data_IF_888381855569
#
_entry.id   IF_888381855569
#
_cell.length_a   1.000
_cell.length_b   1.000
_cell.length_c   1.000
_cell.angle_alpha   90.00
_cell.angle_beta   90.00
_cell.angle_gamma   90.00
#
_symmetry.space_group_name_H-M   'P 1'
#
loop_
_entity.id
_entity.type
_entity.pdbx_description
1 polymer ?
#
# COMPACT_ATOMS: atom_id res chain seq x y z
N UNK A 1 -40.28 -15.81 -17.21
CA UNK A 1 -40.12 -15.29 -15.76
C UNK A 1 -38.10 -14.43 -15.63
N UNK A 2 -37.18 -14.73 -16.19
CA UNK A 2 -35.96 -14.22 -15.94
C UNK A 2 -36.22 -13.21 -16.08
N UNK A 3 -36.47 -12.35 -17.04
CA UNK A 3 -37.07 -10.81 -17.59
C UNK A 3 -37.58 -10.24 -15.72
N UNK A 4 -38.35 -10.36 -15.36
CA UNK A 4 -39.06 -10.07 -14.43
C UNK A 4 -38.09 -10.30 -13.21
N UNK A 5 -37.21 -11.48 -12.50
CA UNK A 5 -36.01 -11.45 -11.53
C UNK A 5 -35.30 -9.76 -12.08
N UNK A 6 -34.51 -10.29 -13.24
CA UNK A 6 -33.91 -8.89 -13.43
C UNK A 6 -34.49 -7.83 -13.36
N UNK A 7 -35.30 -7.57 -13.88
CA UNK A 7 -36.22 -6.20 -13.41
C UNK A 7 -36.67 -6.02 -11.84
N UNK A 8 -36.84 -6.99 -11.15
CA UNK A 8 -37.33 -6.58 -9.80
C UNK A 8 -35.62 -6.26 -8.84
N UNK A 9 -34.27 -7.08 -9.13
CA UNK A 9 -33.75 -6.36 -8.70
C UNK A 9 -32.69 -5.48 -9.16
N UNK A 10 -32.67 -5.49 -9.91
CA UNK A 10 -32.53 -3.82 -10.30
C UNK A 10 -33.28 -2.15 -9.87
N UNK A 11 -34.94 -2.60 -9.38
CA UNK A 11 -35.98 -1.85 -8.66
C UNK A 11 -34.72 -1.66 -7.30
N UNK A 12 -34.79 -2.47 -6.48
CA UNK A 12 -34.21 -2.88 -5.32
C UNK A 12 -32.95 -2.60 -5.19
N UNK A 13 -31.88 -2.58 -5.84
CA UNK A 13 -30.73 -2.06 -6.28
C UNK A 13 -30.69 -0.40 -6.53
N UNK A 14 -31.52 -0.04 -7.30
CA UNK A 14 -31.45 1.61 -8.19
C UNK A 14 -31.98 2.61 -6.98
N UNK A 15 -33.08 2.10 -5.55
CA UNK A 15 -33.01 2.76 -5.00
C UNK A 15 -32.49 2.31 -3.26
N UNK A 16 -31.11 2.08 -3.58
CA UNK A 16 -30.10 1.38 -2.60
C UNK A 16 -29.32 2.76 -2.67
N UNK A 17 -29.37 3.50 -2.05
CA UNK A 17 -28.15 4.86 -1.60
C UNK A 17 -26.69 4.04 -1.40
N UNK A 18 -25.59 3.92 -1.86
CA UNK A 18 -24.39 3.50 -1.13
C UNK A 18 -24.07 4.05 -0.32
N UNK A 19 -23.49 3.60 0.88
CA UNK A 19 -23.64 3.86 2.05
C UNK A 19 -21.95 4.83 1.93
N UNK A 20 -20.90 4.99 0.90
CA UNK A 20 -20.08 5.64 0.25
C UNK A 20 -19.40 4.79 -1.14
N UNK A 21 -17.93 5.91 -0.84
CA UNK A 21 -17.41 5.44 -2.72
C UNK A 21 -17.76 3.95 -2.60
N UNK A 22 -17.30 3.38 -3.91
CA UNK A 22 -16.66 2.32 -4.28
C UNK A 22 -15.05 1.96 -4.07
N UNK A 23 -14.29 2.82 -4.18
CA UNK A 23 -13.13 3.43 -4.11
C UNK A 23 -12.99 4.78 -3.69
N UNK A 24 -11.87 4.63 -2.63
CA UNK A 24 -11.47 6.14 -2.01
C UNK A 24 -10.01 6.25 -2.18
N UNK A 25 -9.32 7.51 -2.54
CA UNK A 25 -8.03 7.84 -3.01
C UNK A 25 -7.66 9.38 -2.05
N UNK A 26 -6.50 9.11 -1.49
CA UNK A 26 -5.63 10.25 -0.97
C UNK A 26 -4.54 11.17 -1.46
N UNK A 27 -3.97 11.93 -1.57
CA UNK A 27 -2.93 12.99 -1.56
C UNK A 27 -2.20 13.13 -0.53
N UNK A 28 -0.85 12.58 0.03
CA UNK A 28 -0.16 12.63 1.23
C UNK A 28 1.08 13.55 1.17
N UNK A 29 1.45 14.72 2.18
CA UNK A 29 2.85 14.87 1.50
C UNK A 29 3.71 14.26 1.73
N UNK A 30 4.77 13.54 1.17
CA UNK A 30 5.68 12.49 1.04
C UNK A 30 6.63 12.88 1.83
N UNK A 31 7.07 14.10 2.67
CA UNK A 31 8.23 14.86 3.33
C UNK A 31 7.09 14.65 4.68
N UNK A 32 6.11 13.92 5.21
CA UNK A 32 5.96 13.88 6.90
C UNK A 32 6.23 12.36 7.06
N UNK A 33 6.56 11.41 5.93
CA UNK A 33 6.93 10.02 5.78
C UNK A 33 8.50 10.09 5.81
N UNK A 34 9.09 9.81 7.35
CA UNK A 34 10.80 9.05 7.25
C UNK A 34 11.00 7.66 7.05
N UNK A 35 11.81 7.16 6.55
CA UNK A 35 11.79 6.00 5.88
C UNK A 35 13.44 5.33 6.84
N UNK A 36 13.83 4.66 7.53
CA UNK A 36 14.68 4.03 8.23
C UNK A 36 15.10 2.54 7.61
N UNK A 37 15.81 2.10 7.78
CA UNK A 37 16.72 0.94 7.52
C UNK A 37 17.30 0.29 8.65
N UNK A 38 17.25 -0.73 8.64
CA UNK A 38 18.13 -1.50 9.80
C UNK A 38 19.41 -1.69 9.16
N UNK A 39 20.42 -1.37 9.95
CA UNK A 39 21.77 -0.99 9.58
C UNK A 39 22.08 -0.30 8.63
N UNK A 40 21.29 1.04 7.56
CA UNK A 40 21.72 1.62 7.50
C UNK A 40 21.04 3.26 7.81
N UNK A 41 20.05 2.97 8.23
CA UNK A 41 20.15 4.44 9.06
C UNK A 41 18.71 5.10 7.77
N UNK A 42 18.69 6.29 8.61
CA UNK A 42 17.47 7.24 7.06
C UNK A 42 17.80 7.26 5.70
N UNK A 43 16.70 7.54 5.27
CA UNK A 43 16.45 6.77 3.42
C UNK A 43 16.34 8.00 3.13
N UNK A 44 17.57 8.99 2.30
CA UNK A 44 16.65 10.64 1.63
C UNK A 44 16.34 9.99 0.31
N UNK A 45 15.44 10.59 0.39
CA UNK A 45 14.84 10.74 -1.42
C UNK A 45 15.22 12.02 -2.08
N UNK A 46 15.06 11.63 -3.58
CA UNK A 46 15.98 10.54 -4.05
C UNK A 46 16.76 9.98 -3.82
N UNK A 47 16.81 8.78 -3.99
CA UNK A 47 18.08 7.76 -3.46
C UNK A 47 18.49 8.00 -4.38
N UNK A 48 20.39 8.20 -3.87
CA UNK A 48 21.29 8.18 -4.63
C UNK A 48 22.14 7.22 -4.47
N UNK A 49 23.27 6.64 -5.62
CA UNK A 49 23.83 5.79 -5.98
C UNK A 49 24.83 5.10 -4.55
N UNK A 50 25.31 5.95 -3.96
CA UNK A 50 26.24 5.28 -2.35
C UNK A 50 25.24 5.46 -1.24
N UNK A 51 24.02 5.60 -1.36
CA UNK A 51 22.88 4.96 -0.31
C UNK A 51 22.22 3.49 -0.73
N UNK A 52 21.88 3.66 -1.99
CA UNK A 52 21.56 2.63 -2.59
C UNK A 52 22.30 1.03 -2.67
N UNK A 53 23.77 1.91 -2.59
CA UNK A 53 24.63 0.30 -2.16
C UNK A 53 24.66 0.02 -1.07
N UNK A 54 24.39 1.23 -0.21
CA UNK A 54 24.31 0.16 1.54
C UNK A 54 23.08 -0.28 1.71
N UNK A 55 22.29 0.27 0.88
CA UNK A 55 20.85 -0.32 1.08
C UNK A 55 20.65 -1.61 0.53
N UNK A 56 21.38 -2.12 -0.76
CA UNK A 56 21.86 -3.13 -0.95
C UNK A 56 22.59 -4.27 -0.20
N UNK A 57 24.02 -3.94 0.34
CA UNK A 57 23.86 -4.07 1.52
C UNK A 57 23.38 -5.06 2.45
N UNK A 58 22.57 -4.70 2.70
CA UNK A 58 21.31 -5.05 3.80
C UNK A 58 20.48 -6.14 3.41
N UNK A 59 20.08 -5.85 1.45
CA UNK A 59 19.31 -6.64 1.32
C UNK A 59 19.48 -7.55 1.16
N UNK A 60 18.05 -8.43 0.45
CA UNK A 60 18.54 -10.40 -0.43
C UNK A 60 18.24 -9.25 -1.83
N UNK A 61 18.73 -10.55 -2.36
CA UNK A 61 17.80 -11.15 -3.87
C UNK A 61 16.46 -11.17 -3.98
N UNK A 62 15.90 -10.38 -4.82
CA UNK A 62 14.00 -10.66 -4.84
C UNK A 62 13.60 -11.65 -4.85
N UNK A 63 12.84 -12.48 -4.67
CA UNK A 63 12.26 -13.35 -5.43
C UNK A 63 11.09 -13.59 -6.37
N UNK A 64 10.64 -14.38 -7.18
CA UNK A 64 9.19 -14.29 -7.53
C UNK A 64 8.89 -16.06 -8.00
N UNK A 65 7.46 -15.68 -7.75
CA UNK A 65 6.63 -16.80 -7.52
C UNK A 65 6.23 -17.51 -9.05
N UNK A 66 6.68 -18.56 -9.38
CA UNK A 66 6.53 -19.14 -10.65
C UNK A 66 5.33 -20.35 -10.34
N UNK A 67 4.09 -20.55 -10.16
CA UNK A 67 3.24 -21.54 -9.87
C UNK A 67 3.36 -21.22 -8.43
N UNK A 68 3.49 -22.73 -7.81
CA UNK A 68 3.80 -22.83 -6.53
C UNK A 68 5.38 -22.84 -5.84
N UNK A 69 6.81 -22.81 -7.17
CA UNK A 69 7.58 -22.22 -6.39
C UNK A 69 8.15 -20.87 -6.21
N UNK A 70 9.10 -20.75 -5.12
CA UNK A 70 9.61 -19.11 -5.14
C UNK A 70 11.30 -19.46 -5.55
N UNK A 71 11.79 -18.89 -6.60
CA UNK A 71 12.64 -18.82 -6.96
C UNK A 71 13.41 -17.30 -7.02
N UNK A 72 15.13 -17.28 -7.22
CA UNK A 72 15.98 -16.37 -7.43
C UNK A 72 16.45 -16.32 -9.05
N UNK A 73 15.69 -15.87 -9.93
CA UNK A 73 16.08 -16.12 -11.22
C UNK A 73 16.60 -14.63 -11.67
N UNK A 74 17.55 -13.82 -11.67
CA UNK A 74 18.05 -12.71 -12.22
C UNK A 74 17.86 -12.56 -13.80
N UNK A 75 17.49 -13.69 -14.31
CA UNK A 75 17.12 -13.14 -15.95
C UNK A 75 15.63 -12.62 -15.95
N UNK A 76 14.67 -12.99 -15.10
CA UNK A 76 13.18 -12.57 -14.95
C UNK A 76 13.01 -11.38 -13.67
N UNK A 77 14.24 -11.41 -12.57
CA UNK A 77 14.32 -10.31 -11.82
C UNK A 77 15.37 -9.71 -10.85
N UNK A 78 16.14 -9.15 -11.70
CA UNK A 78 17.20 -8.60 -11.13
C UNK A 78 16.89 -7.33 -10.20
N UNK A 79 16.77 -7.49 -8.85
CA UNK A 79 16.54 -6.30 -7.99
C UNK A 79 16.43 -7.15 -6.38
N UNK A 80 16.79 -5.88 -5.60
CA UNK A 80 16.87 -6.50 -4.40
C UNK A 80 15.88 -5.97 -3.77
N UNK A 81 15.49 -6.62 -2.78
CA UNK A 81 14.50 -6.33 -1.32
C UNK A 81 14.73 -6.39 -0.01
N UNK A 82 14.21 -5.45 0.51
CA UNK A 82 14.33 -5.30 2.05
C UNK A 82 12.74 -5.56 2.57
N UNK A 83 13.03 -6.83 3.59
CA UNK A 83 12.07 -7.20 4.49
C UNK A 83 11.30 -6.60 5.40
N UNK A 84 10.18 -6.60 5.28
CA UNK A 84 9.07 -5.41 6.41
C UNK A 84 10.14 -5.63 7.65
N UNK A 85 10.95 -6.37 8.48
CA UNK A 85 11.62 -6.17 9.62
C UNK A 85 12.87 -5.22 9.47
N UNK A 86 12.97 -5.06 8.52
CA UNK A 86 14.64 -4.54 8.48
C UNK A 86 13.72 -2.77 8.14
N UNK A 87 12.61 -2.88 7.73
CA UNK A 87 12.00 -0.94 7.54
C UNK A 87 11.08 -0.61 8.39
N UNK A 88 11.21 0.53 8.89
CA UNK A 88 10.42 1.42 10.10
C UNK A 88 10.19 2.91 9.40
N UNK A 89 8.90 2.75 9.21
CA UNK A 89 8.21 4.30 8.92
C UNK A 89 7.62 5.13 9.84
N UNK A 90 7.97 6.36 9.86
CA UNK A 90 7.79 7.34 11.06
C UNK A 90 7.88 8.49 10.61
N UNK A 91 8.24 9.22 11.97
CA UNK A 91 8.40 10.73 11.86
C UNK A 91 7.33 11.57 12.30
N UNK A 92 7.88 12.59 12.82
CA UNK A 92 7.05 13.61 14.15
C UNK A 92 5.06 13.83 13.50
N UNK A 93 5.39 14.25 11.85
CA UNK A 93 3.51 14.11 11.21
C UNK A 93 3.35 12.64 10.69
N UNK A 94 3.79 11.39 10.92
CA UNK A 94 3.52 10.29 10.08
C UNK A 94 2.10 9.76 10.80
N UNK A 95 1.95 9.51 12.34
CA UNK A 95 1.19 9.39 13.10
C UNK A 95 -0.20 10.07 12.90
N UNK A 96 -0.28 11.16 12.91
CA UNK A 96 -1.53 12.44 12.92
C UNK A 96 -1.87 12.15 10.86
N UNK A 97 -0.92 12.03 10.04
CA UNK A 97 -1.18 12.07 9.02
C UNK A 97 -2.49 10.56 8.73
N UNK A 98 -1.61 9.36 9.44
CA UNK A 98 -2.19 8.19 9.16
C UNK A 98 -3.54 8.08 10.01
N UNK A 99 -3.93 8.97 11.35
CA UNK A 99 -4.94 8.75 11.72
C UNK A 99 -6.05 9.46 11.12
N UNK A 100 -5.79 10.67 10.22
CA UNK A 100 -6.34 11.28 9.09
C UNK A 100 -6.88 10.56 8.10
N UNK A 101 -5.84 10.00 7.77
CA UNK A 101 -6.04 9.69 6.60
C UNK A 101 -7.02 7.93 6.32
N UNK A 102 -7.20 7.36 7.74
CA UNK A 102 -8.02 6.83 8.08
C UNK A 102 -9.53 6.96 8.25
N UNK A 103 -9.51 8.03 9.05
CA UNK A 103 -10.45 8.56 9.38
C UNK A 103 -11.45 9.04 7.78
N UNK A 104 -10.47 9.71 7.09
CA UNK A 104 -11.56 10.01 5.43
C UNK A 104 -11.38 8.85 4.88
N UNK A 105 -10.68 7.90 4.59
CA UNK A 105 -11.48 6.53 4.11
C UNK A 105 -12.68 5.85 4.64
N UNK A 106 -12.64 5.60 6.44
CA UNK A 106 -13.80 5.11 6.79
C UNK A 106 -14.79 5.50 6.31
N UNK A 107 -15.30 7.26 5.92
CA UNK A 107 -16.01 8.10 5.73
C UNK A 107 -16.20 7.83 4.56
N UNK A 108 -15.20 7.84 3.20
CA UNK A 108 -15.57 7.60 1.96
C UNK A 108 -16.27 6.69 1.58
N UNK A 109 -15.64 5.27 2.11
CA UNK A 109 -15.93 4.07 2.21
C UNK A 109 -17.27 4.29 2.69
N UNK A 110 -17.84 4.82 3.76
CA UNK A 110 -18.95 4.89 4.07
C UNK A 110 -18.81 3.51 5.23
N UNK A 111 -17.89 3.13 6.06
CA UNK A 111 -17.84 2.18 6.92
C UNK A 111 -18.03 3.01 8.67
N UNK A 112 -18.48 2.07 9.18
CA UNK A 112 -19.47 2.54 10.45
C UNK A 112 -17.89 2.84 11.57
N UNK A 113 -18.45 3.68 12.45
CA UNK A 113 -17.59 4.13 13.72
C UNK A 113 -17.30 3.47 15.02
N UNK A 114 -15.95 3.00 15.07
CA UNK A 114 -15.63 2.01 16.04
C UNK A 114 -15.57 2.73 17.39
#
# INVERSE_FOLDING_TARGET
>A
MAKAARERLARLLGDAEPAGSFSAQLLAPAHLLQLEVSGVGPVRLPVRAPQAKKLISVARSAMFGRGEETLTDTSFRDTWELIPDQVTLGGPGWAALMDGALEHFRDELGLPHT
#
